data_IF_556377010361
#
_entry.id   IF_556377010361
#
_cell.length_a   1.000
_cell.length_b   1.000
_cell.length_c   1.000
_cell.angle_alpha   90.00
_cell.angle_beta   90.00
_cell.angle_gamma   90.00
#
_symmetry.space_group_name_H-M   'P 1'
#
loop_
_entity.id
_entity.type
_entity.pdbx_description
1 polymer ?
#
# COMPACT_ATOMS: atom_id res chain seq x y z
N UNK A 1 -21.97 0.39 39.36
CA UNK A 1 -20.55 1.18 38.55
C UNK A 1 -20.23 2.50 38.52
N UNK A 2 -18.91 2.63 39.21
CA UNK A 2 -18.75 3.80 39.11
C UNK A 2 -17.83 3.75 38.07
N UNK A 3 -18.44 5.06 36.85
CA UNK A 3 -17.75 5.42 35.57
C UNK A 3 -16.24 6.28 36.15
N UNK A 4 -14.96 5.89 35.63
CA UNK A 4 -13.77 6.72 36.04
C UNK A 4 -14.00 8.11 35.20
N UNK A 5 -14.25 9.41 35.47
CA UNK A 5 -14.00 10.74 34.64
C UNK A 5 -13.13 10.45 33.89
N UNK A 6 -11.60 9.85 34.15
CA UNK A 6 -10.75 9.70 33.01
C UNK A 6 -10.87 8.83 31.80
N UNK A 7 -12.08 7.83 32.25
CA UNK A 7 -12.56 7.29 31.26
C UNK A 7 -13.34 7.89 30.07
N UNK A 8 -14.24 8.81 30.58
CA UNK A 8 -14.74 9.85 29.44
C UNK A 8 -13.71 10.69 29.50
N UNK A 9 -13.02 11.38 29.75
CA UNK A 9 -11.86 12.55 29.30
C UNK A 9 -11.03 11.57 28.01
N UNK A 10 -10.25 10.40 28.22
CA UNK A 10 -9.89 9.80 27.25
C UNK A 10 -11.13 9.13 25.72
N UNK A 11 -11.80 8.93 26.06
CA UNK A 11 -12.60 8.84 25.60
C UNK A 11 -13.43 9.81 24.38
N UNK A 12 -13.36 10.68 25.09
CA UNK A 12 -13.06 12.25 24.49
C UNK A 12 -12.34 12.85 23.94
N UNK A 13 -10.94 12.72 24.12
CA UNK A 13 -9.21 13.21 23.48
C UNK A 13 -9.67 12.23 22.37
N UNK A 14 -10.05 11.33 22.24
CA UNK A 14 -9.83 9.92 21.15
C UNK A 14 -10.50 10.43 20.12
N UNK A 15 -12.10 10.98 20.22
CA UNK A 15 -13.55 11.79 19.63
C UNK A 15 -12.80 12.90 18.66
N UNK A 16 -12.14 13.45 19.70
CA UNK A 16 -11.39 15.00 19.50
C UNK A 16 -10.14 14.51 18.07
N UNK A 17 -9.37 13.30 18.59
CA UNK A 17 -8.19 13.30 17.41
C UNK A 17 -9.02 12.99 16.47
N UNK A 18 -10.07 11.87 16.03
CA UNK A 18 -10.48 11.57 15.15
C UNK A 18 -11.59 12.50 14.19
N UNK A 19 -12.61 13.24 14.77
CA UNK A 19 -12.53 14.56 14.25
C UNK A 19 -11.70 15.56 14.00
N UNK A 20 -10.38 15.98 14.08
CA UNK A 20 -9.41 16.52 13.85
C UNK A 20 -8.77 15.79 12.39
N UNK A 21 -8.59 14.90 12.38
CA UNK A 21 -8.83 13.73 11.00
C UNK A 21 -9.60 14.29 10.22
N UNK A 22 -10.75 13.90 10.50
CA UNK A 22 -11.98 14.04 9.55
C UNK A 22 -12.10 15.41 9.05
N UNK A 23 -11.49 16.57 9.64
CA UNK A 23 -11.46 18.01 9.22
C UNK A 23 -11.28 18.46 7.93
N UNK A 24 -9.97 18.33 7.37
CA UNK A 24 -10.08 18.37 6.39
C UNK A 24 -11.30 17.89 5.10
N UNK A 25 -11.87 16.81 5.33
CA UNK A 25 -13.29 16.65 4.79
C UNK A 25 -14.16 17.52 4.95
N UNK A 26 -14.33 17.77 5.97
CA UNK A 26 -15.40 18.76 6.08
C UNK A 26 -14.73 20.02 5.43
N UNK A 27 -14.38 20.55 5.37
CA UNK A 27 -13.53 21.71 5.32
C UNK A 27 -13.63 21.82 3.51
N UNK A 28 -13.34 20.91 3.08
CA UNK A 28 -13.57 20.31 1.58
C UNK A 28 -14.95 20.43 0.87
N UNK A 29 -16.05 19.65 1.82
CA UNK A 29 -17.26 19.25 1.13
C UNK A 29 -17.66 20.31 1.92
N UNK A 30 -17.76 21.52 2.60
CA UNK A 30 -18.49 22.48 2.84
C UNK A 30 -18.59 23.91 2.31
N UNK A 31 -16.33 24.04 2.14
CA UNK A 31 -16.33 24.75 1.15
C UNK A 31 -16.37 25.56 -0.59
N UNK A 32 -16.42 23.94 -1.15
CA UNK A 32 -16.72 23.97 -2.31
C UNK A 32 -18.19 24.33 -2.88
N UNK A 33 -19.09 24.39 -1.83
CA UNK A 33 -20.76 24.46 -2.13
C UNK A 33 -21.04 25.79 -3.05
N UNK A 34 -20.05 26.63 -2.97
CA UNK A 34 -20.37 27.95 -3.36
C UNK A 34 -19.71 28.00 -5.30
N UNK A 35 -19.15 26.40 -5.44
CA UNK A 35 -18.83 26.29 -7.01
C UNK A 35 -19.74 25.38 -7.51
N UNK A 36 -20.04 24.21 -6.54
CA UNK A 36 -21.14 23.34 -6.72
C UNK A 36 -22.31 23.36 -7.00
N UNK A 37 -23.36 24.31 -6.09
CA UNK A 37 -24.24 24.68 -6.35
C UNK A 37 -24.77 25.31 -8.07
N UNK A 38 -23.58 26.09 -8.85
CA UNK A 38 -24.09 26.33 -9.65
C UNK A 38 -23.97 25.50 -10.69
N UNK A 39 -22.90 24.56 -10.06
CA UNK A 39 -23.32 23.41 -11.49
C UNK A 39 -24.12 22.26 -11.09
N UNK A 40 -24.41 22.13 -9.93
CA UNK A 40 -25.99 21.20 -9.26
C UNK A 40 -26.91 22.19 -9.77
N UNK A 41 -26.74 23.76 -9.88
CA UNK A 41 -28.59 23.73 -10.76
C UNK A 41 -28.29 23.76 -12.06
N UNK A 42 -27.14 23.92 -13.21
CA UNK A 42 -27.48 23.72 -13.94
C UNK A 42 -27.83 22.48 -14.45
N UNK A 43 -27.21 21.03 -14.19
CA UNK A 43 -27.41 19.57 -13.37
C UNK A 43 -28.24 19.07 -13.19
N UNK A 44 -29.22 20.08 -11.98
CA UNK A 44 -30.60 19.90 -11.48
C UNK A 44 -31.28 19.34 -12.04
N UNK A 45 -31.81 20.49 -13.44
CA UNK A 45 -32.31 20.44 -14.48
C UNK A 45 -32.64 18.22 -15.11
N UNK A 46 -31.21 18.04 -15.05
CA UNK A 46 -30.50 17.23 -16.14
C UNK A 46 -30.97 15.64 -14.78
N UNK A 47 -30.86 16.02 -13.92
CA UNK A 47 -30.53 14.77 -12.86
C UNK A 47 -31.98 14.38 -12.21
N UNK A 48 -33.14 14.10 -12.74
CA UNK A 48 -33.83 13.71 -12.27
C UNK A 48 -34.20 12.28 -12.12
N UNK A 49 -32.76 11.09 -12.51
CA UNK A 49 -32.29 10.20 -12.70
C UNK A 49 -31.60 9.63 -12.14
N UNK A 50 -30.52 9.87 -10.99
CA UNK A 50 -29.48 9.49 -10.63
C UNK A 50 -29.38 9.51 -8.82
N UNK A 51 -30.43 9.18 -8.27
CA UNK A 51 -30.39 9.66 -6.86
C UNK A 51 -29.50 8.66 -5.83
N UNK A 52 -28.74 7.34 -6.45
CA UNK A 52 -27.93 6.62 -5.92
C UNK A 52 -26.45 7.06 -5.63
N UNK A 53 -25.90 7.99 -6.13
CA UNK A 53 -24.59 8.24 -6.40
C UNK A 53 -24.41 9.24 -4.90
N UNK A 54 -25.39 9.89 -4.71
CA UNK A 54 -24.95 11.20 -3.95
C UNK A 54 -25.59 10.44 -2.52
N UNK A 55 -26.51 9.35 -2.04
CA UNK A 55 -26.26 8.50 -1.43
C UNK A 55 -25.52 7.59 -0.97
N UNK A 56 -24.99 6.69 -1.90
CA UNK A 56 -23.36 6.77 -1.99
C UNK A 56 -22.73 7.66 -1.14
N UNK A 57 -21.93 8.64 -1.35
CA UNK A 57 -21.19 9.55 -1.08
C UNK A 57 -21.71 9.82 0.40
N UNK A 58 -22.79 9.85 0.48
CA UNK A 58 -23.00 10.39 2.12
C UNK A 58 -22.78 9.07 3.08
N UNK A 59 -23.14 8.14 2.80
CA UNK A 59 -23.22 6.65 2.99
C UNK A 59 -21.32 6.34 3.71
N UNK A 60 -20.97 6.66 2.74
CA UNK A 60 -19.09 6.81 2.94
C UNK A 60 -18.94 8.03 3.81
N UNK A 61 -19.29 8.96 4.53
CA UNK A 61 -18.76 9.70 5.76
C UNK A 61 -19.82 9.43 6.95
N UNK A 62 -20.99 8.96 6.85
CA UNK A 62 -21.91 8.70 7.68
C UNK A 62 -21.60 7.13 8.29
N UNK A 63 -20.96 6.03 7.78
CA UNK A 63 -21.08 4.76 8.18
C UNK A 63 -19.80 4.77 9.08
N UNK A 64 -18.72 5.08 9.27
CA UNK A 64 -17.20 5.42 10.07
C UNK A 64 -17.59 6.34 11.14
N UNK A 65 -18.10 7.57 10.71
CA UNK A 65 -18.86 8.34 12.11
C UNK A 65 -19.64 7.50 12.74
N UNK A 66 -20.58 6.94 12.36
CA UNK A 66 -21.44 6.41 12.79
C UNK A 66 -20.79 4.76 13.86
N UNK A 67 -20.15 3.94 12.96
CA UNK A 67 -19.21 3.13 13.59
C UNK A 67 -18.20 3.71 14.72
N UNK A 68 -18.00 4.87 15.17
CA UNK A 68 -16.86 5.45 15.65
C UNK A 68 -17.98 6.39 16.68
N UNK A 69 -19.03 6.41 16.57
CA UNK A 69 -20.16 6.98 17.50
C UNK A 69 -20.67 5.62 18.01
N UNK A 70 -20.74 4.24 17.51
CA UNK A 70 -21.28 3.19 18.24
C UNK A 70 -19.98 2.54 19.49
N UNK A 71 -18.91 3.11 18.79
CA UNK A 71 -17.91 2.11 19.47
C UNK A 71 -18.01 2.27 21.20
N UNK A 72 -18.62 3.75 21.77
CA UNK A 72 -18.65 4.25 23.04
C UNK A 72 -19.89 3.53 23.44
N UNK A 73 -20.98 3.05 22.42
CA UNK A 73 -21.96 2.22 23.15
C UNK A 73 -21.76 0.80 23.21
N UNK A 74 -20.96 0.15 22.63
CA UNK A 74 -20.23 -1.11 23.12
C UNK A 74 -19.30 -1.04 24.13
N UNK A 75 -18.93 -0.25 24.88
CA UNK A 75 -18.48 0.35 25.96
C UNK A 75 -19.15 -0.10 26.97
N UNK A 76 -20.57 -0.12 26.89
CA UNK A 76 -21.52 -0.74 27.93
C UNK A 76 -21.08 -1.89 28.74
N UNK A 77 -20.34 -3.14 27.66
CA UNK A 77 -20.74 -4.42 28.12
C UNK A 77 -19.83 -4.99 28.75
N UNK A 78 -18.51 -4.08 29.18
CA UNK A 78 -17.77 -4.96 30.35
C UNK A 78 -17.08 -5.60 30.95
N UNK A 79 -16.36 -6.16 30.03
CA UNK A 79 -15.19 -7.30 29.74
C UNK A 79 -13.78 -6.89 29.52
N UNK A 80 -12.87 -7.14 30.27
CA UNK A 80 -11.29 -6.88 30.06
C UNK A 80 -10.59 -6.77 28.27
N UNK A 81 -11.13 -8.11 27.90
CA UNK A 81 -10.64 -8.65 26.87
C UNK A 81 -11.75 -7.77 25.29
N UNK A 82 -12.85 -7.01 25.79
CA UNK A 82 -13.73 -6.45 24.81
C UNK A 82 -13.35 -4.72 24.95
N UNK A 83 -12.37 -4.71 25.60
CA UNK A 83 -12.05 -3.31 25.73
C UNK A 83 -10.65 -2.91 24.88
N UNK A 84 -9.67 -4.15 25.00
CA UNK A 84 -8.41 -3.88 23.84
C UNK A 84 -8.96 -4.28 22.40
N UNK A 85 -9.98 -4.88 22.31
CA UNK A 85 -10.58 -5.24 20.95
C UNK A 85 -11.38 -4.08 20.80
N UNK A 86 -11.98 -3.37 21.02
CA UNK A 86 -12.27 -2.20 21.11
C UNK A 86 -10.98 -0.83 20.27
N UNK A 87 -10.30 -1.16 21.00
CA UNK A 87 -9.12 -0.39 20.45
C UNK A 87 -8.43 -0.89 18.94
N UNK A 88 -8.10 -1.95 19.46
CA UNK A 88 -7.97 -2.26 17.62
C UNK A 88 -8.75 -1.13 16.53
N UNK A 89 -9.75 -1.72 16.80
CA UNK A 89 -10.77 -1.40 15.97
C UNK A 89 -10.77 0.38 15.62
N UNK A 90 -10.71 0.62 16.78
CA UNK A 90 -10.27 2.08 16.88
C UNK A 90 -8.97 2.46 16.08
N UNK A 91 -8.13 1.91 16.51
CA UNK A 91 -6.69 2.12 15.31
C UNK A 91 -6.72 2.05 13.69
N UNK A 92 -7.70 0.51 13.52
CA UNK A 92 -7.77 0.29 12.09
C UNK A 92 -8.88 0.88 11.41
N UNK A 93 -9.46 1.77 12.30
CA UNK A 93 -10.32 2.99 11.80
C UNK A 93 -9.91 4.11 11.46
N UNK A 94 -9.14 4.72 12.38
CA UNK A 94 -8.34 5.86 12.13
C UNK A 94 -7.19 5.62 10.95
N UNK A 95 -6.51 4.27 11.16
CA UNK A 95 -5.68 4.42 10.08
C UNK A 95 -6.11 4.57 8.88
N UNK A 96 -7.53 3.67 8.86
CA UNK A 96 -8.62 4.07 7.25
C UNK A 96 -8.05 5.36 7.20
N UNK A 97 -9.10 6.34 7.85
CA UNK A 97 -9.30 7.47 7.81
C UNK A 97 -7.99 8.36 7.48
N UNK A 98 -7.27 8.14 7.68
CA UNK A 98 -5.52 8.87 7.67
C UNK A 98 -5.14 8.73 6.14
N UNK A 99 -5.53 7.30 5.96
CA UNK A 99 -5.38 6.77 4.17
C UNK A 99 -5.88 7.78 3.66
N UNK A 100 -6.93 7.68 3.96
CA UNK A 100 -8.17 8.05 2.36
C UNK A 100 -7.83 9.65 2.37
N UNK A 101 -7.43 10.71 3.94
CA UNK A 101 -7.22 12.00 3.89
C UNK A 101 -5.72 12.21 3.00
N UNK A 102 -4.43 10.80 3.08
CA UNK A 102 -3.51 11.27 2.40
C UNK A 102 -3.86 11.34 0.96
N UNK A 103 -5.07 10.38 0.44
CA UNK A 103 -5.12 10.35 -1.33
C UNK A 103 -5.89 11.62 -1.36
N UNK A 104 -6.21 11.70 -0.56
CA UNK A 104 -7.24 13.39 -1.47
C UNK A 104 -6.00 14.47 -1.00
N UNK A 105 -5.20 14.43 0.15
CA UNK A 105 -3.93 15.56 -0.03
C UNK A 105 -3.26 15.40 -1.29
N UNK A 106 -2.98 14.53 -1.22
CA UNK A 106 -2.28 13.71 -2.69
C UNK A 106 -2.95 14.55 -4.04
N UNK A 107 -4.55 13.77 -4.24
CA UNK A 107 -5.11 14.85 -5.36
C UNK A 107 -4.87 16.28 -5.65
N UNK A 108 -5.28 16.56 -4.20
CA UNK A 108 -5.27 18.02 -3.83
C UNK A 108 -4.17 19.22 -4.25
N UNK A 109 -2.93 18.42 -3.89
CA UNK A 109 -1.47 18.78 -4.23
C UNK A 109 -1.02 19.02 -5.62
N UNK A 110 -1.55 17.67 -6.71
CA UNK A 110 -1.67 17.49 -7.91
C UNK A 110 -2.21 18.60 -8.70
N UNK A 111 -3.68 18.72 -8.41
CA UNK A 111 -4.86 19.95 -8.99
C UNK A 111 -3.88 20.84 -8.78
N UNK A 112 -3.60 21.24 -7.53
CA UNK A 112 -2.65 22.56 -7.16
C UNK A 112 -1.58 22.96 -8.08
N UNK A 113 -0.46 21.98 -8.00
CA UNK A 113 0.89 22.24 -8.42
C UNK A 113 1.00 22.37 -9.94
N UNK A 114 -0.10 21.10 -10.15
CA UNK A 114 -0.18 20.74 -11.88
C UNK A 114 -1.32 19.97 -12.55
N UNK A 115 -1.91 21.18 -12.67
CA UNK A 115 -3.43 21.44 -12.82
C UNK A 115 -4.12 20.40 -14.09
N UNK A 116 -3.47 20.57 -14.94
CA UNK A 116 -3.47 19.46 -16.64
C UNK A 116 -3.16 18.07 -16.34
N UNK A 117 -1.70 17.72 -15.63
CA UNK A 117 -1.14 16.44 -15.32
C UNK A 117 -2.40 15.70 -14.18
N UNK A 118 -2.73 16.99 -13.23
CA UNK A 118 -3.44 16.31 -12.45
C UNK A 118 -4.81 15.42 -12.84
N UNK A 119 -5.32 16.75 -13.92
CA UNK A 119 -6.57 16.04 -14.42
C UNK A 119 -6.59 14.61 -15.42
N UNK A 120 -5.75 14.82 -15.81
CA UNK A 120 -5.19 13.22 -16.64
C UNK A 120 -5.18 12.06 -15.80
N UNK A 121 -4.57 12.45 -14.76
CA UNK A 121 -4.47 11.37 -13.14
C UNK A 121 -5.32 10.92 -12.28
N UNK A 122 -6.23 12.25 -12.21
CA UNK A 122 -7.65 11.64 -11.43
C UNK A 122 -8.38 10.91 -12.46
N UNK A 123 -8.51 11.01 -13.89
CA UNK A 123 -9.25 10.16 -15.05
C UNK A 123 -9.03 8.93 -15.07
N UNK A 124 -7.75 8.98 -15.01
CA UNK A 124 -6.59 7.42 -14.99
C UNK A 124 -6.93 6.90 -13.94
N UNK A 125 -6.65 7.28 -12.73
CA UNK A 125 -7.40 6.75 -11.50
C UNK A 125 -8.55 6.38 -11.44
N UNK A 126 -9.64 6.82 -11.72
CA UNK A 126 -11.19 6.78 -11.49
C UNK A 126 -11.28 5.67 -12.77
N UNK A 127 -10.31 5.64 -13.35
CA UNK A 127 -10.73 4.64 -14.87
C UNK A 127 -10.38 2.96 -14.02
N UNK A 128 -9.23 2.85 -13.47
CA UNK A 128 -8.33 2.36 -13.04
C UNK A 128 -9.18 1.09 -11.80
N UNK A 129 -9.66 2.12 -11.08
CA UNK A 129 -10.61 1.49 -9.42
C UNK A 129 -11.75 0.70 -10.28
N UNK A 130 -12.61 1.89 -11.39
CA UNK A 130 -13.88 1.23 -11.97
C UNK A 130 -13.83 -0.44 -12.44
N UNK A 131 -12.77 -0.34 -13.03
CA UNK A 131 -12.71 -1.67 -13.66
C UNK A 131 -12.81 -2.51 -13.19
N UNK A 132 -13.66 -3.76 -13.69
CA UNK A 132 -13.36 -4.80 -13.09
C UNK A 132 -12.88 -5.97 -12.19
N UNK A 133 -11.58 -5.60 -13.14
CA UNK A 133 -10.23 -6.11 -12.33
C UNK A 133 -9.51 -5.81 -11.50
N UNK A 134 -10.20 -4.25 -11.31
CA UNK A 134 -9.58 -4.07 -9.30
C UNK A 134 -10.04 -5.11 -8.74
N UNK A 135 -11.28 -5.46 -8.63
CA UNK A 135 -11.73 -5.64 -7.62
C UNK A 135 -11.93 -7.10 -7.95
N UNK A 136 -11.62 -8.00 -9.07
CA UNK A 136 -11.47 -9.58 -9.11
C UNK A 136 -9.83 -9.43 -8.37
N UNK A 137 -8.91 -8.83 -9.08
CA UNK A 137 -7.65 -9.03 -8.14
C UNK A 137 -7.73 -8.65 -7.02
N UNK A 138 -8.11 -7.72 -6.46
CA UNK A 138 -8.44 -7.67 -4.69
C UNK A 138 -9.02 -8.49 -4.33
N UNK A 139 -10.15 -9.41 -4.34
CA UNK A 139 -10.55 -10.54 -4.55
C UNK A 139 -9.87 -11.55 -4.19
N UNK A 140 -9.07 -12.09 -5.15
CA UNK A 140 -8.03 -12.93 -5.15
C UNK A 140 -7.05 -12.80 -4.16
N UNK A 141 -6.76 -11.38 -3.34
CA UNK A 141 -5.37 -11.32 -2.96
C UNK A 141 -6.42 -11.50 -1.29
N UNK A 142 -7.65 -10.87 -1.32
CA UNK A 142 -8.02 -11.12 -0.14
C UNK A 142 -8.33 -12.04 0.50
N UNK A 143 -8.77 -13.60 -0.85
CA UNK A 143 -8.89 -14.91 -0.22
C UNK A 143 -7.31 -15.34 0.18
N UNK A 144 -6.90 -15.18 -0.71
CA UNK A 144 -4.89 -15.86 -0.58
C UNK A 144 -4.45 -15.45 0.83
N UNK A 145 -4.87 -14.12 1.28
CA UNK A 145 -4.22 -13.27 2.47
C UNK A 145 -5.14 -14.17 3.47
N UNK A 146 -6.66 -14.19 3.61
CA UNK A 146 -7.29 -14.82 4.79
C UNK A 146 -6.75 -16.59 4.77
N UNK A 147 -6.66 -17.04 3.67
CA UNK A 147 -6.15 -18.09 3.24
C UNK A 147 -4.49 -18.81 4.17
N UNK A 148 -4.04 -18.03 4.30
CA UNK A 148 -2.32 -18.36 4.82
C UNK A 148 -2.18 -18.59 5.67
N UNK A 149 -2.95 -17.68 7.16
CA UNK A 149 -2.95 -18.34 8.54
C UNK A 149 -3.24 -19.71 8.68
N UNK A 150 -3.76 -20.59 7.92
CA UNK A 150 -5.01 -21.62 8.13
C UNK A 150 -3.41 -22.67 7.61
N UNK A 151 -2.94 -22.41 6.74
CA UNK A 151 -1.74 -23.48 5.90
C UNK A 151 -0.65 -23.50 7.12
N UNK A 152 -0.65 -24.81 7.66
CA UNK A 152 0.43 -25.35 8.34
C UNK A 152 2.13 -25.28 6.70
N UNK A 153 3.32 -24.41 7.32
CA UNK A 153 3.97 -23.80 6.93
C UNK A 153 5.18 -24.83 7.32
N UNK A 154 5.04 -25.84 8.05
CA UNK A 154 5.75 -26.77 8.69
C UNK A 154 7.55 -26.17 9.13
N UNK A 155 7.11 -24.56 9.67
CA UNK A 155 8.26 -24.49 9.68
C UNK A 155 8.37 -24.85 11.29
N UNK A 156 9.79 -24.87 11.86
CA UNK A 156 9.92 -25.52 13.30
C UNK A 156 9.77 -23.84 14.33
N UNK A 157 8.33 -23.17 14.69
CA UNK A 157 8.15 -22.29 15.08
C UNK A 157 8.36 -21.20 14.31
N UNK A 158 8.67 -20.58 13.00
CA UNK A 158 8.77 -19.13 12.21
C UNK A 158 7.95 -19.12 11.52
N UNK A 159 6.21 -19.39 12.01
CA UNK A 159 4.98 -19.49 11.25
C UNK A 159 4.92 -18.05 10.87
N UNK A 160 5.09 -17.00 11.71
CA UNK A 160 4.70 -15.79 12.05
C UNK A 160 5.65 -14.43 10.82
N UNK A 161 6.96 -15.33 10.66
CA UNK A 161 7.42 -14.95 9.62
C UNK A 161 7.77 -15.05 8.04
N UNK A 162 7.03 -16.29 7.88
CA UNK A 162 6.47 -17.03 6.67
C UNK A 162 5.34 -16.05 6.25
N UNK A 163 4.38 -15.79 6.91
CA UNK A 163 2.99 -15.98 6.82
C UNK A 163 3.43 -13.84 6.40
N UNK A 164 4.02 -13.02 7.14
CA UNK A 164 4.72 -11.63 6.50
C UNK A 164 5.31 -11.89 5.05
N UNK A 165 6.29 -12.63 5.09
CA UNK A 165 6.91 -12.85 3.52
C UNK A 165 6.07 -13.32 2.71
N UNK A 166 4.72 -14.27 2.47
CA UNK A 166 4.04 -14.37 1.81
C UNK A 166 2.54 -13.09 1.35
N UNK A 167 2.49 -12.46 2.84
CA UNK A 167 1.77 -11.53 3.02
C UNK A 167 2.27 -10.07 1.99
N UNK A 168 3.00 -9.87 1.80
CA UNK A 168 4.31 -8.73 1.42
C UNK A 168 4.18 -9.15 -0.31
N UNK A 169 4.91 -10.81 -0.38
CA UNK A 169 4.68 -10.80 -2.03
C UNK A 169 3.34 -11.30 -2.58
N UNK A 170 2.40 -11.82 -2.28
CA UNK A 170 0.87 -11.40 -2.50
C UNK A 170 0.65 -9.63 -2.55
N UNK A 171 0.81 -9.12 -2.17
CA UNK A 171 0.11 -7.83 -2.46
C UNK A 171 0.56 -6.94 -3.14
N UNK A 172 2.18 -7.13 -3.30
CA UNK A 172 3.18 -6.32 -4.18
C UNK A 172 2.32 -7.56 -5.87
N UNK A 173 2.33 -8.48 -6.14
CA UNK A 173 2.38 -9.48 -7.03
C UNK A 173 0.99 -8.80 -7.91
N UNK A 174 -0.26 -8.80 -6.58
CA UNK A 174 -1.35 -8.37 -6.87
C UNK A 174 -0.99 -6.91 -7.69
N UNK A 175 -0.57 -5.72 -6.81
CA UNK A 175 -0.50 -4.56 -7.04
C UNK A 175 -0.06 -4.55 -8.59
N UNK A 176 1.43 -5.23 -8.82
CA UNK A 176 2.34 -5.38 -10.11
C UNK A 176 1.64 -5.67 -11.02
N UNK A 177 0.71 -6.76 -10.99
CA UNK A 177 -0.01 -7.35 -12.29
C UNK A 177 -1.47 -6.10 -12.37
N UNK A 178 -1.77 -5.82 -11.17
CA UNK A 178 -2.88 -4.63 -11.90
C UNK A 178 -2.46 -3.31 -12.70
N UNK A 179 -1.33 -3.41 -12.26
CA UNK A 179 -0.73 -1.64 -12.85
C UNK A 179 -0.07 -2.37 -13.94
N UNK A 180 0.44 -3.24 -14.53
CA UNK A 180 0.63 -3.65 -15.46
C UNK A 180 -0.64 -3.39 -16.46
N UNK A 181 -1.44 -4.28 -15.96
CA UNK A 181 -2.75 -4.75 -16.96
C UNK A 181 -3.32 -3.22 -17.32
N UNK A 182 -3.76 -2.41 -16.21
CA UNK A 182 -4.02 -0.83 -16.22
C UNK A 182 -3.55 -0.12 -17.01
N UNK A 183 -2.24 0.03 -17.23
CA UNK A 183 -0.94 0.73 -18.04
C UNK A 183 -1.59 0.05 -19.68
N UNK A 184 -1.74 -1.16 -19.77
CA UNK A 184 -1.74 -1.71 -20.96
C UNK A 184 -2.76 -1.28 -21.76
N UNK A 185 -3.72 -1.66 -20.88
CA UNK A 185 -5.36 -0.94 -21.13
C UNK A 185 -5.77 0.10 -21.50
N UNK A 186 -5.20 0.93 -20.70
CA UNK A 186 -5.73 2.70 -20.43
C UNK A 186 -4.59 3.08 -21.59
N UNK A 187 -3.10 2.91 -21.82
CA UNK A 187 -2.63 3.47 -22.72
C UNK A 187 -2.30 3.09 -24.10
N UNK A 188 -2.20 1.35 -23.98
CA UNK A 188 -2.12 0.93 -25.51
C UNK A 188 -3.32 1.17 -26.66
N UNK A 189 -4.40 0.57 -25.89
CA UNK A 189 -5.79 0.64 -26.24
C UNK A 189 -6.06 2.11 -26.96
N UNK A 190 -5.83 3.17 -26.19
CA UNK A 190 -6.23 4.99 -26.68
C UNK A 190 -4.86 4.71 -28.05
N UNK A 191 -3.80 4.70 -27.88
CA UNK A 191 -3.17 4.54 -28.84
C UNK A 191 -3.33 3.86 -29.83
N UNK A 192 -3.40 2.61 -30.00
CA UNK A 192 -3.92 1.94 -30.99
C UNK A 192 -5.51 2.04 -31.53
N UNK A 193 -6.47 2.17 -30.81
CA UNK A 193 -7.21 3.03 -31.30
C UNK A 193 -7.95 4.34 -31.96
N UNK A 194 -6.65 5.26 -31.68
CA UNK A 194 -6.42 6.69 -32.38
C UNK A 194 -7.06 7.62 -31.57
N UNK A 195 -7.91 7.13 -30.54
CA UNK A 195 -8.56 8.14 -29.63
C UNK A 195 -7.35 9.15 -28.56
N UNK A 196 -6.48 8.88 -28.72
CA UNK A 196 -5.08 9.29 -28.53
C UNK A 196 -4.82 10.92 -28.85
N UNK A 197 -4.56 10.47 -30.27
CA UNK A 197 -5.17 11.32 -31.82
C UNK A 197 -5.94 12.82 -31.28
N UNK A 198 -7.34 12.56 -30.71
CA UNK A 198 -8.59 13.46 -30.76
C UNK A 198 -8.57 13.95 -29.25
N UNK A 199 -7.72 13.62 -28.49
CA UNK A 199 -7.42 14.20 -27.07
C UNK A 199 -6.24 15.14 -27.38
N UNK A 200 -5.29 14.66 -28.32
CA UNK A 200 -3.93 15.93 -28.12
C UNK A 200 -4.45 17.08 -29.17
N UNK A 201 -5.82 17.40 -29.91
CA UNK A 201 -6.55 18.30 -30.29
C UNK A 201 -6.84 19.33 -29.35
N UNK A 202 -6.68 18.91 -27.88
CA UNK A 202 -6.38 19.97 -26.92
C UNK A 202 -5.16 20.56 -26.84
N UNK A 203 -4.54 21.80 -26.01
CA UNK A 203 -3.40 22.22 -25.75
C UNK A 203 -2.80 20.84 -25.02
N UNK A 204 -2.48 19.60 -24.58
CA UNK A 204 -2.02 18.75 -23.26
C UNK A 204 -1.06 18.13 -24.24
N UNK A 205 0.10 18.52 -23.48
CA UNK A 205 1.54 17.84 -24.40
C UNK A 205 1.25 15.79 -24.06
N UNK A 206 2.43 15.47 -24.99
CA UNK A 206 2.62 13.94 -24.85
C UNK A 206 3.01 13.81 -23.71
N UNK A 207 4.02 14.89 -22.75
CA UNK A 207 4.29 14.72 -21.54
C UNK A 207 3.60 14.27 -20.42
N UNK A 208 2.12 15.47 -20.23
CA UNK A 208 1.32 15.85 -19.59
C UNK A 208 0.43 14.02 -19.45
N UNK A 209 0.30 13.77 -20.68
CA UNK A 209 -0.36 12.58 -20.54
C UNK A 209 -0.25 11.28 -20.75
N UNK A 210 1.62 11.18 -20.71
CA UNK A 210 1.87 10.19 -19.91
C UNK A 210 2.62 9.87 -18.48
N UNK A 211 3.18 11.45 -18.19
CA UNK A 211 3.44 10.84 -17.05
C UNK A 211 1.65 11.27 -16.10
N UNK A 212 0.47 11.50 -16.43
CA UNK A 212 -0.54 11.97 -16.09
C UNK A 212 -1.05 10.66 -15.62
N UNK A 213 -1.17 9.45 -16.83
CA UNK A 213 -1.52 8.55 -17.02
C UNK A 213 -0.91 7.00 -15.37
N UNK A 214 0.44 7.36 -15.66
CA UNK A 214 1.08 6.41 -14.91
C UNK A 214 1.15 7.43 -13.54
N UNK A 215 0.28 8.30 -12.80
CA UNK A 215 0.31 9.07 -11.68
C UNK A 215 -1.10 8.23 -11.39
N UNK A 216 -2.14 8.21 -12.31
CA UNK A 216 -3.42 7.81 -12.02
C UNK A 216 -3.40 6.27 -11.76
N UNK A 217 -2.66 5.60 -12.35
CA UNK A 217 -2.16 4.03 -12.42
C UNK A 217 -1.75 3.42 -11.19
N UNK A 218 -0.79 4.92 -10.55
CA UNK A 218 0.02 4.18 -9.29
C UNK A 218 -0.77 4.46 -8.23
N UNK A 219 -1.52 5.63 -7.90
CA UNK A 219 -2.44 5.72 -7.15
C UNK A 219 -3.36 4.89 -7.22
N UNK A 220 -4.15 4.53 -7.98
CA UNK A 220 -5.08 3.13 -7.68
C UNK A 220 -4.43 2.01 -7.34
N UNK A 221 -3.30 1.88 -8.01
CA UNK A 221 -2.23 0.58 -7.42
C UNK A 221 -1.85 0.72 -5.84
N UNK A 222 -1.61 2.12 -5.61
CA UNK A 222 -1.90 2.46 -3.95
C UNK A 222 -3.01 2.20 -3.33
N UNK A 223 -4.48 2.88 -3.60
CA UNK A 223 -5.33 2.42 -2.85
C UNK A 223 -5.95 0.69 -2.82
N UNK A 224 -4.81 0.03 -3.83
CA UNK A 224 -4.77 -1.34 -3.91
C UNK A 224 -4.09 -1.89 -2.34
N UNK A 225 -3.14 -1.44 -2.51
CA UNK A 225 -2.28 -1.46 -1.54
C UNK A 225 -2.38 -0.85 -0.30
N UNK A 226 -3.16 -0.05 0.19
CA UNK A 226 -3.74 0.62 1.16
C UNK A 226 -4.54 -0.44 1.65
N UNK A 227 -5.28 -0.87 0.79
CA UNK A 227 -6.87 -1.49 1.26
C UNK A 227 -6.24 -3.19 1.52
N UNK A 228 -5.05 -3.47 0.95
CA UNK A 228 -4.96 -4.97 1.38
C UNK A 228 -4.15 -4.87 2.51
N UNK A 229 -3.18 -4.12 2.42
CA UNK A 229 -1.98 -3.75 3.62
C UNK A 229 -2.65 -3.90 5.20
N UNK A 230 -3.67 -2.94 5.04
CA UNK A 230 -4.70 -2.96 6.33
C UNK A 230 -5.63 -3.90 6.73
N UNK A 231 -5.80 -4.93 5.90
CA UNK A 231 -6.19 -6.08 5.94
C UNK A 231 -5.34 -7.17 6.33
N UNK A 232 -4.34 -7.11 5.90
CA UNK A 232 -3.13 -7.98 6.04
C UNK A 232 -2.56 -7.89 7.71
N UNK A 233 -3.00 -6.69 7.87
CA UNK A 233 -1.99 -6.58 9.76
C UNK A 233 -3.60 -6.66 10.08
N UNK A 234 -4.70 -6.59 10.14
CA UNK A 234 -5.57 -7.61 10.49
C UNK A 234 -5.74 -8.98 10.80
N UNK A 235 -4.97 -9.85 9.65
CA UNK A 235 -4.48 -11.00 9.55
C UNK A 235 -3.61 -11.53 10.61
N UNK A 236 -2.30 -10.32 10.42
CA UNK A 236 -1.66 -10.83 11.39
C UNK A 236 -1.77 -10.50 13.19
N UNK A 237 -2.77 -10.02 13.42
CA UNK A 237 -3.51 -9.63 14.80
C UNK A 237 -3.97 -11.14 14.80
N UNK A 238 -4.67 -11.72 14.44
CA UNK A 238 -5.74 -12.69 14.54
C UNK A 238 -5.00 -14.17 14.12
N UNK A 239 -4.20 -14.21 13.89
CA UNK A 239 -2.71 -15.57 13.89
C UNK A 239 -2.61 -16.05 15.66
N UNK A 240 -1.76 -15.04 16.67
CA UNK A 240 -2.09 -15.49 17.78
C UNK A 240 -3.09 -15.76 18.73
N UNK A 241 -4.32 -15.19 17.75
CA UNK A 241 -5.80 -15.78 18.48
C UNK A 241 -6.13 -16.83 18.56
N UNK A 242 -5.86 -17.36 17.34
CA UNK A 242 -6.09 -18.85 16.63
C UNK A 242 -4.96 -19.72 17.15
N UNK A 243 -3.66 -19.57 17.08
CA UNK A 243 -2.65 -20.63 17.70
C UNK A 243 -1.72 -20.11 18.28
N UNK A 244 -2.04 -20.36 19.81
CA UNK A 244 -1.26 -20.45 21.02
C UNK A 244 -0.19 -20.46 21.21
N UNK A 245 0.40 -21.48 20.59
CA UNK A 245 1.65 -22.41 20.96
C UNK A 245 2.70 -20.98 20.04
N UNK A 246 2.46 -20.01 19.04
CA UNK A 246 3.39 -18.68 18.28
C UNK A 246 3.06 -17.72 19.34
N UNK A 247 4.46 -17.17 19.62
CA UNK A 247 4.57 -16.35 20.39
C UNK A 247 4.68 -14.95 19.27
N UNK A 248 3.99 -13.79 19.72
CA UNK A 248 4.51 -12.44 19.08
C UNK A 248 5.78 -12.43 18.47
N UNK A 249 6.16 -11.76 17.72
CA UNK A 249 7.73 -11.74 17.28
C UNK A 249 8.32 -10.79 18.11
N UNK A 250 7.54 -10.05 18.72
CA UNK A 250 8.45 -8.86 19.83
C UNK A 250 8.48 -9.76 21.28
N UNK A 251 8.12 -11.09 21.25
CA UNK A 251 7.85 -11.48 22.71
C UNK A 251 8.84 -12.97 22.53
N UNK A 252 9.43 -13.18 21.47
CA UNK A 252 9.99 -14.03 21.43
C UNK A 252 11.17 -14.64 22.13
N UNK A 253 11.85 -13.82 22.82
CA UNK A 253 13.00 -13.98 24.21
C UNK A 253 12.56 -14.54 25.51
N UNK A 254 11.24 -14.71 25.77
CA UNK A 254 10.68 -14.99 26.91
C UNK A 254 10.05 -16.83 26.64
N UNK A 255 10.99 -17.25 26.90
CA UNK A 255 10.59 -18.85 26.65
C UNK A 255 9.04 -19.68 27.54
N UNK A 256 8.73 -18.58 28.33
CA UNK A 256 7.59 -19.19 29.04
C UNK A 256 6.18 -18.98 27.93
N UNK A 257 5.27 -20.22 27.91
CA UNK A 257 3.81 -19.97 27.49
C UNK A 257 3.58 -18.98 28.19
N UNK A 258 2.72 -17.56 27.49
CA UNK A 258 2.08 -16.82 28.47
C UNK A 258 0.53 -16.98 27.71
N UNK A 259 -0.43 -17.11 28.70
CA UNK A 259 -1.55 -17.27 28.20
C UNK A 259 -1.97 -15.94 27.80
N UNK A 260 -3.14 -16.02 26.86
CA UNK A 260 -3.68 -15.29 25.75
C UNK A 260 -4.13 -13.82 26.77
N UNK A 261 -4.19 -13.96 27.96
CA UNK A 261 -4.84 -12.74 28.82
C UNK A 261 -3.49 -11.85 29.41
N UNK A 262 -1.79 -11.94 29.40
CA UNK A 262 -0.80 -11.41 28.89
C UNK A 262 -0.08 -11.45 27.99
N UNK A 263 -0.26 -11.28 27.04
CA UNK A 263 0.23 -10.38 25.85
C UNK A 263 1.64 -10.01 26.25
N UNK A 264 2.75 -9.84 26.45
CA UNK A 264 3.94 -8.46 26.97
C UNK A 264 3.59 -7.31 26.28
N UNK A 265 3.10 -6.63 26.25
CA UNK A 265 2.46 -5.38 25.31
C UNK A 265 4.08 -4.50 24.96
N UNK A 266 4.96 -4.52 23.92
CA UNK A 266 6.17 -3.63 23.58
C UNK A 266 6.27 -3.04 24.30
N UNK A 267 7.83 -2.61 24.74
CA UNK A 267 8.42 -1.67 26.13
C UNK A 267 7.93 -0.26 25.75
N UNK A 268 8.25 -0.16 24.59
CA UNK A 268 7.34 1.67 24.22
C UNK A 268 6.12 1.72 24.61
N UNK A 269 5.18 1.00 24.75
CA UNK A 269 3.56 1.05 24.89
C UNK A 269 3.95 1.06 26.35
N UNK A 270 3.97 -0.35 27.43
CA UNK A 270 4.29 0.10 28.52
C UNK A 270 4.38 1.05 29.23
N UNK A 271 6.06 1.44 28.63
CA UNK A 271 6.23 2.63 29.15
C UNK A 271 5.34 3.93 29.33
N UNK A 272 4.54 4.16 27.93
CA UNK A 272 3.34 5.17 28.01
C UNK A 272 2.20 5.02 28.69
N UNK A 273 2.15 3.76 28.86
CA UNK A 273 0.58 3.12 29.99
C UNK A 273 1.29 3.62 31.14
N UNK A 274 2.44 3.19 31.92
CA UNK A 274 3.04 3.69 33.38
C UNK A 274 2.88 5.07 33.47
N UNK A 275 3.33 5.52 32.18
CA UNK A 275 3.89 7.04 32.29
C UNK A 275 2.17 7.82 32.70
N UNK A 276 1.38 7.11 32.48
CA UNK A 276 0.11 7.81 32.31
C UNK A 276 -0.94 7.24 33.37
N UNK A 277 -0.30 6.06 34.00
CA UNK A 277 -1.03 5.85 35.46
C UNK A 277 -2.44 5.55 35.48
N UNK A 278 -2.87 5.24 34.01
CA UNK A 278 -4.24 5.44 34.11
C UNK A 278 -5.67 4.25 34.48
N UNK A 279 -6.35 4.18 35.08
CA UNK A 279 -7.16 3.38 35.82
C UNK A 279 -7.55 1.83 34.27
N UNK A 280 -7.90 0.57 35.17
CA UNK A 280 -7.63 -0.25 34.40
C UNK A 280 -8.35 -0.52 33.23
N UNK A 281 -9.70 0.08 32.90
CA UNK A 281 -10.42 0.19 31.47
C UNK A 281 -9.85 0.97 30.85
N UNK A 282 -9.35 2.21 30.70
CA UNK A 282 -8.11 2.58 29.91
C UNK A 282 -7.13 2.35 29.32
N UNK A 283 -6.29 2.01 30.48
CA UNK A 283 -5.07 0.95 30.14
C UNK A 283 -5.00 -0.05 28.66
N UNK A 284 -6.68 -0.72 29.09
CA UNK A 284 -6.51 -1.62 28.11
C UNK A 284 -7.11 -1.37 26.39
N UNK A 285 -7.89 -0.18 26.92
CA UNK A 285 -7.77 0.29 25.53
C UNK A 285 -7.13 0.98 24.68
N UNK A 286 -6.00 1.67 25.16
CA UNK A 286 -4.80 2.54 25.04
C UNK A 286 -3.78 1.16 24.12
N UNK A 287 -3.51 0.14 25.45
CA UNK A 287 -3.10 -0.98 25.23
C UNK A 287 -3.70 -1.44 23.65
N UNK A 288 -4.87 -1.72 23.43
CA UNK A 288 -5.29 -2.05 22.14
C UNK A 288 -5.08 -1.10 20.66
N UNK A 289 -5.14 0.04 21.08
CA UNK A 289 -4.79 1.32 20.01
C UNK A 289 -3.05 1.11 19.98
N UNK A 290 -2.51 1.04 20.96
CA UNK A 290 -0.70 1.04 20.99
C UNK A 290 -0.35 -0.19 20.01
N UNK A 291 -0.93 -1.21 20.57
CA UNK A 291 -0.90 -2.54 19.84
C UNK A 291 -0.97 -2.43 18.00
N UNK A 292 -2.33 -1.67 17.55
CA UNK A 292 -2.39 -1.68 16.23
C UNK A 292 -1.46 -0.47 15.85
N UNK A 293 -1.07 0.12 16.35
CA UNK A 293 -0.36 1.27 15.83
C UNK A 293 1.27 1.02 15.45
N UNK A 294 1.53 -0.24 16.52
CA UNK A 294 3.02 -0.91 16.74
C UNK A 294 3.32 -1.24 15.42
N UNK A 295 2.12 -2.71 15.40
CA UNK A 295 1.90 -3.60 13.91
C UNK A 295 2.07 -2.30 12.56
N UNK A 296 1.37 -1.54 12.65
CA UNK A 296 1.60 -0.95 11.16
C UNK A 296 3.08 -0.16 10.77
N UNK A 297 3.24 -0.31 12.28
CA UNK A 297 4.68 0.58 11.75
C UNK A 297 5.78 -0.45 11.97
N UNK A 298 5.36 -1.84 12.23
CA UNK A 298 6.09 -3.09 11.70
C UNK A 298 5.97 -3.29 10.42
N UNK A 299 4.82 -3.43 9.85
CA UNK A 299 4.23 -4.24 8.17
C UNK A 299 4.58 -2.98 7.47
N UNK A 300 4.55 -1.63 8.42
CA UNK A 300 5.17 -0.53 7.00
C UNK A 300 5.97 -0.36 6.08
N UNK A 301 7.37 -0.27 7.01
CA UNK A 301 8.73 -0.79 5.52
C UNK A 301 8.61 -1.88 4.93
N UNK A 302 7.89 -2.96 4.95
CA UNK A 302 7.58 -4.29 3.93
C UNK A 302 6.68 -3.35 3.08
N UNK A 303 5.62 -2.91 3.22
CA UNK A 303 4.40 -2.86 2.52
C UNK A 303 5.13 -1.23 1.50
N UNK A 304 6.06 -0.48 2.28
CA UNK A 304 6.17 0.57 1.46
C UNK A 304 7.60 -0.11 0.37
N UNK A 305 8.59 -0.96 0.86
CA UNK A 305 9.32 -1.32 -0.40
C UNK A 305 8.79 -2.57 -1.13
N UNK A 306 7.37 -2.91 -1.13
CA UNK A 306 6.68 -3.77 -2.10
C UNK A 306 5.69 -2.36 -2.72
N UNK A 307 5.51 -1.30 -2.37
CA UNK A 307 4.93 -0.23 -3.33
C UNK A 307 5.94 0.00 -4.05
N UNK A 308 7.75 0.20 -3.83
CA UNK A 308 8.24 1.14 -4.37
C UNK A 308 8.26 0.20 -5.70
N UNK A 309 9.28 -1.72 -5.53
CA UNK A 309 9.20 -2.41 -6.37
C UNK A 309 7.95 -2.29 -7.26
N UNK A 310 6.31 -2.52 -6.88
CA UNK A 310 5.77 -2.36 -7.84
C UNK A 310 5.81 -0.83 -8.60
N UNK A 311 5.84 0.28 -8.18
CA UNK A 311 5.76 1.22 -9.13
C UNK A 311 6.86 1.26 -9.95
N UNK A 312 8.09 0.45 -9.87
CA UNK A 312 8.75 0.09 -10.91
C UNK A 312 8.08 -0.63 -11.99
N UNK A 313 7.90 -1.71 -11.59
CA UNK A 313 6.87 -2.72 -12.46
C UNK A 313 5.76 -1.64 -13.40
N UNK A 314 4.83 -0.67 -12.61
CA UNK A 314 4.39 -0.03 -13.41
C UNK A 314 4.74 1.14 -14.43
N UNK A 315 5.91 1.42 -14.09
CA UNK A 315 6.43 2.48 -15.01
C UNK A 315 7.70 1.74 -16.15
N UNK A 316 7.78 0.34 -15.41
CA UNK A 316 8.64 -0.46 -17.38
C UNK A 316 6.64 -0.70 -18.04
N UNK A 317 5.57 -1.02 -17.23
CA UNK A 317 4.64 -1.26 -18.12
C UNK A 317 4.50 -0.26 -18.94
N UNK A 318 3.97 1.23 -18.26
CA UNK A 318 3.66 1.70 -19.13
C UNK A 318 4.55 2.89 -20.52
N UNK A 319 5.94 2.58 -20.01
CA UNK A 319 6.80 2.47 -21.06
C UNK A 319 7.21 1.85 -21.80
N UNK A 320 6.70 0.57 -21.90
CA UNK A 320 6.71 -0.71 -22.94
C UNK A 320 4.93 -0.79 -23.81
N UNK A 321 4.15 -0.05 -22.96
CA UNK A 321 2.77 0.24 -23.45
C UNK A 321 2.57 1.24 -25.06
N UNK A 322 3.76 2.15 -24.89
CA UNK A 322 3.72 3.19 -25.73
C UNK A 322 3.64 2.60 -27.24
N UNK A 323 4.78 1.65 -27.53
CA UNK A 323 4.80 0.88 -28.74
C UNK A 323 4.73 -0.68 -28.66
N UNK A 324 4.44 -1.48 -27.89
CA UNK A 324 4.17 -3.10 -28.08
C UNK A 324 2.41 -3.01 -27.88
N UNK A 325 1.75 -3.66 -28.24
CA UNK A 325 0.61 -4.04 -28.01
C UNK A 325 -0.05 -4.93 -26.88
N UNK A 326 -0.78 -4.69 -25.86
CA UNK A 326 -0.98 -5.08 -24.86
C UNK A 326 -1.20 -6.18 -24.41
N UNK A 327 -1.34 -7.68 -25.15
CA UNK A 327 -0.54 -8.79 -25.17
C UNK A 327 1.06 -9.02 -24.64
N UNK A 328 1.90 -8.30 -25.46
CA UNK A 328 3.19 -8.28 -25.43
C UNK A 328 3.98 -7.48 -24.53
N UNK A 329 2.73 -6.35 -24.07
CA UNK A 329 3.87 -5.52 -23.00
C UNK A 329 3.31 -6.53 -21.85
N UNK A 330 2.43 -7.23 -20.99
CA UNK A 330 1.98 -8.13 -20.53
C UNK A 330 2.78 -9.02 -20.30
N UNK A 331 3.29 -10.04 -21.33
CA UNK A 331 4.33 -11.22 -21.51
C UNK A 331 5.57 -10.65 -20.75
N UNK A 332 6.10 -9.29 -22.03
CA UNK A 332 7.37 -8.60 -21.24
C UNK A 332 7.36 -8.71 -20.08
N UNK A 333 6.66 -7.60 -19.02
CA UNK A 333 6.51 -7.29 -17.40
C UNK A 333 6.73 -8.73 -16.71
N UNK A 334 5.79 -9.57 -17.14
CA UNK A 334 5.89 -11.26 -16.44
C UNK A 334 7.42 -11.25 -16.19
N UNK A 335 7.64 -11.98 -17.26
CA UNK A 335 9.72 -12.00 -17.92
C UNK A 335 10.73 -11.04 -17.15
N UNK A 336 10.17 -10.15 -17.05
CA UNK A 336 11.27 -8.70 -16.85
C UNK A 336 11.09 -8.99 -14.74
N UNK A 337 9.81 -9.55 -14.32
CA UNK A 337 9.58 -9.60 -13.24
C UNK A 337 10.47 -10.78 -12.53
N UNK A 338 9.98 -11.73 -12.89
CA UNK A 338 11.03 -13.17 -12.98
C UNK A 338 12.57 -12.73 -13.14
N UNK A 339 12.84 -12.21 -14.30
CA UNK A 339 14.47 -12.08 -14.65
C UNK A 339 14.55 -11.00 -13.52
N UNK A 340 14.31 -10.29 -13.41
CA UNK A 340 14.98 -9.20 -12.69
C UNK A 340 14.99 -9.37 -10.71
N UNK A 341 14.28 -10.72 -10.69
CA UNK A 341 14.43 -11.21 -9.07
C UNK A 341 15.26 -12.75 -9.01
N UNK A 342 15.65 -13.22 -10.58
CA UNK A 342 17.15 -14.22 -10.66
C UNK A 342 18.10 -13.36 -10.98
N UNK A 343 17.82 -11.90 -11.51
CA UNK A 343 19.06 -11.53 -11.72
C UNK A 343 20.42 -11.26 -10.74
N UNK A 344 20.18 -10.96 -9.59
CA UNK A 344 21.37 -10.98 -8.37
C UNK A 344 21.91 -12.20 -8.35
N UNK A 345 21.24 -13.49 -7.94
CA UNK A 345 22.01 -14.82 -8.41
C UNK A 345 22.43 -14.84 -9.37
N UNK A 346 22.11 -14.80 -10.34
CA UNK A 346 23.25 -15.14 -11.39
C UNK A 346 24.32 -13.88 -12.00
N UNK A 347 23.71 -13.12 -11.03
CA UNK A 347 25.01 -12.32 -11.17
C UNK A 347 26.36 -12.64 -10.49
N UNK A 348 25.84 -13.02 -9.12
CA UNK A 348 27.10 -13.46 -7.61
C UNK A 348 27.45 -14.46 -8.20
N UNK A 349 26.80 -15.62 -8.99
CA UNK A 349 27.34 -17.12 -9.62
C UNK A 349 28.33 -16.32 -10.29
N UNK A 350 28.18 -15.84 -11.44
CA UNK A 350 29.32 -14.72 -12.76
C UNK A 350 30.28 -14.25 -11.86
N UNK A 351 30.24 -13.21 -11.01
CA UNK A 351 31.16 -12.85 -10.58
C UNK A 351 32.01 -13.76 -9.52
N UNK A 352 31.72 -14.62 -9.08
CA UNK A 352 32.47 -15.74 -7.78
C UNK A 352 32.87 -16.35 -9.18
N UNK A 353 32.46 -17.15 -10.22
CA UNK A 353 33.23 -18.04 -11.72
C UNK A 353 34.31 -17.19 -12.10
N UNK A 354 34.16 -15.93 -12.18
CA UNK A 354 35.59 -15.31 -12.34
C UNK A 354 36.83 -15.41 -11.52
N UNK A 355 36.03 -14.77 -10.30
CA UNK A 355 36.99 -15.18 -9.57
C UNK A 355 37.86 -16.45 -8.80
N UNK A 356 36.57 -17.42 -8.91
CA UNK A 356 37.49 -18.73 -8.94
C UNK A 356 38.33 -19.15 -10.34
N UNK A 357 38.06 -18.92 -11.52
CA UNK A 357 38.50 -19.39 -12.29
C UNK A 357 38.58 -18.33 -13.94
N UNK A 358 39.74 -17.44 -13.56
CA UNK A 358 39.42 -16.26 -14.38
C UNK A 358 40.04 -16.40 -16.22
N UNK A 359 40.64 -17.48 -16.32
CA UNK A 359 41.04 -17.54 -17.50
C UNK A 359 39.93 -18.80 -18.04
N UNK A 360 39.11 -19.55 -17.71
CA UNK A 360 38.65 -20.59 -18.04
C UNK A 360 37.72 -19.64 -19.31
N UNK A 361 37.12 -20.19 -20.65
CA UNK A 361 36.03 -19.70 -21.35
C UNK A 361 34.80 -19.16 -20.61
N UNK A 362 34.11 -20.25 -20.04
CA UNK A 362 32.47 -20.55 -19.35
C UNK A 362 32.57 -19.28 -18.14
N UNK A 363 33.84 -18.93 -17.41
CA UNK A 363 33.74 -17.64 -16.27
C UNK A 363 33.88 -16.42 -17.06
N UNK A 364 34.10 -16.11 -18.45
CA UNK A 364 34.71 -14.92 -19.01
C UNK A 364 33.07 -14.88 -19.66
N UNK A 365 32.23 -15.68 -20.26
CA UNK A 365 30.78 -15.58 -20.74
C UNK A 365 30.03 -15.33 -19.47
N UNK A 366 30.07 -16.12 -18.31
CA UNK A 366 29.15 -15.76 -17.03
C UNK A 366 29.49 -14.30 -16.92
N UNK A 367 30.65 -14.13 -16.46
CA UNK A 367 30.89 -12.45 -16.07
C UNK A 367 29.98 -11.74 -16.95
N UNK A 368 30.26 -11.53 -18.24
CA UNK A 368 29.79 -11.05 -19.48
C UNK A 368 28.31 -10.91 -19.20
N UNK A 369 27.65 -12.03 -19.03
CA UNK A 369 26.23 -11.87 -18.83
C UNK A 369 25.76 -11.56 -17.44
N UNK A 370 26.71 -11.33 -16.48
CA UNK A 370 26.01 -10.91 -15.17
C UNK A 370 26.32 -9.39 -15.26
N UNK A 371 27.48 -8.52 -16.17
CA UNK A 371 27.18 -7.43 -16.75
C UNK A 371 26.04 -6.86 -17.25
N UNK A 372 25.77 -7.35 -18.09
CA UNK A 372 24.56 -7.36 -18.89
C UNK A 372 23.33 -7.21 -18.12
N UNK A 373 23.04 -8.22 -17.29
CA UNK A 373 21.89 -8.09 -16.41
C UNK A 373 21.79 -7.17 -15.25
N UNK A 374 23.30 -6.90 -14.84
CA UNK A 374 23.62 -5.68 -13.58
C UNK A 374 23.62 -4.48 -13.84
N UNK A 375 23.29 -4.21 -15.58
CA UNK A 375 23.25 -3.09 -16.22
C UNK A 375 21.82 -2.64 -17.24
N UNK A 376 21.62 -3.55 -17.29
CA UNK A 376 19.55 -3.24 -17.47
C UNK A 376 18.59 -3.65 -16.73
N UNK A 377 18.93 -5.02 -16.27
CA UNK A 377 17.38 -5.14 -15.28
C UNK A 377 17.56 -4.60 -13.79
N UNK A 378 16.26 -3.93 -13.22
CA UNK A 378 16.21 -3.43 -11.86
C UNK A 378 16.68 -4.48 -11.36
N UNK A 379 17.54 -4.55 -9.77
CA UNK A 379 17.80 -4.77 -9.01
C UNK A 379 16.39 -5.02 -7.85
N UNK A 380 15.71 -5.90 -8.05
CA UNK A 380 14.18 -6.09 -7.88
C UNK A 380 14.43 -7.08 -5.78
N UNK A 381 15.14 -7.61 -6.03
CA UNK A 381 15.87 -8.45 -4.93
C UNK A 381 16.20 -6.98 -3.94
N UNK A 382 16.38 -5.83 -3.85
CA UNK A 382 16.82 -5.14 -2.92
C UNK A 382 15.66 -4.31 -2.23
N UNK A 383 14.63 -5.13 -2.94
CA UNK A 383 13.31 -4.26 -2.54
C UNK A 383 12.75 -5.41 -1.33
N UNK A 384 13.58 -6.39 -1.06
CA UNK A 384 12.50 -7.49 -0.01
C UNK A 384 13.49 -7.24 1.55
N UNK A 385 12.02 -7.48 2.04
CA UNK A 385 12.46 -7.22 3.46
C UNK A 385 12.90 -8.23 4.58
N UNK A 386 13.20 -9.62 3.69
CA UNK A 386 13.51 -10.75 4.22
C UNK A 386 14.51 -10.75 5.17
N UNK A 387 15.65 -10.49 4.27
CA UNK A 387 17.31 -10.44 4.83
C UNK A 387 17.13 -9.86 6.33
N UNK A 388 16.53 -8.99 6.45
CA UNK A 388 16.54 -7.82 7.75
C UNK A 388 14.79 -8.59 8.49
N UNK A 389 14.31 -9.17 8.64
CA UNK A 389 13.75 -9.68 9.39
C UNK A 389 14.27 -11.02 9.66
N UNK A 390 15.19 -11.73 8.96
CA UNK A 390 16.24 -13.06 9.80
C UNK A 390 16.80 -12.65 10.59
N UNK A 391 17.65 -11.59 11.18
CA UNK A 391 18.51 -11.09 11.64
C UNK A 391 17.90 -11.42 13.08
N UNK A 392 19.40 -11.61 13.69
CA UNK A 392 19.16 -12.34 15.29
C UNK A 392 19.92 -10.95 16.15
N UNK A 393 20.36 -10.55 15.26
CA UNK A 393 20.20 -8.83 16.08
C UNK A 393 19.44 -7.98 15.57
N UNK A 394 19.24 -6.88 16.64
CA UNK A 394 17.83 -6.04 16.27
C UNK A 394 18.48 -4.87 15.69
N UNK A 395 18.26 -4.51 14.73
CA UNK A 395 18.99 -3.32 13.91
C UNK A 395 18.18 -1.65 14.34
N UNK A 396 19.35 -1.16 14.50
CA UNK A 396 18.83 0.28 14.97
C UNK A 396 17.77 1.25 13.84
N UNK A 397 16.69 1.66 14.45
CA UNK A 397 15.91 2.21 13.82
C UNK A 397 16.16 3.39 13.13
N UNK A 398 17.51 4.00 13.44
CA UNK A 398 17.54 4.60 12.55
C UNK A 398 18.53 4.38 11.08
N UNK A 399 19.16 3.36 11.15
CA UNK A 399 20.17 2.65 10.31
C UNK A 399 18.76 2.12 9.33
N UNK A 400 17.81 1.83 9.83
CA UNK A 400 16.88 0.37 8.92
C UNK A 400 15.94 1.78 8.17
N UNK A 401 15.78 3.01 8.90
CA UNK A 401 14.80 3.98 8.27
C UNK A 401 16.17 4.51 7.11
N UNK A 402 17.11 4.61 7.23
CA UNK A 402 18.15 4.82 6.23
C UNK A 402 18.07 4.32 5.32
N UNK A 403 18.12 2.79 5.57
CA UNK A 403 18.21 1.84 4.55
C UNK A 403 16.91 1.70 3.57
N UNK A 404 16.05 2.30 4.31
CA UNK A 404 14.63 2.02 3.55
C UNK A 404 14.47 3.22 2.49
N UNK A 405 14.61 4.52 2.98
CA UNK A 405 14.85 5.47 2.25
C UNK A 405 15.65 5.58 0.60
N UNK A 406 16.87 4.69 0.98
CA UNK A 406 17.87 4.42 0.07
C UNK A 406 17.12 3.66 -1.10
N UNK A 407 16.92 2.30 -0.41
CA UNK A 407 16.10 1.51 -1.39
C UNK A 407 14.45 2.44 -2.05
N UNK A 408 13.61 2.93 -1.57
CA UNK A 408 12.80 4.09 -1.84
C UNK A 408 13.02 4.98 -3.26
N UNK A 409 14.63 5.90 -2.65
CA UNK A 409 14.73 6.48 -3.68
C UNK A 409 15.86 5.87 -5.14
N UNK A 410 16.11 4.62 -4.74
CA UNK A 410 16.34 3.78 -5.81
C UNK A 410 15.52 3.12 -6.56
N UNK A 411 14.07 2.88 -5.79
CA UNK A 411 12.97 2.78 -6.89
C UNK A 411 12.54 4.28 -7.57
N UNK A 412 12.47 5.76 -7.01
CA UNK A 412 11.85 6.47 -7.46
C UNK A 412 13.15 7.07 -8.35
N UNK A 413 14.07 6.85 -8.44
CA UNK A 413 15.13 7.48 -9.40
C UNK A 413 14.99 5.99 -10.65
N UNK A 414 14.80 4.67 -10.43
CA UNK A 414 14.72 4.43 -11.59
C UNK A 414 13.25 3.99 -12.43
N UNK A 415 12.23 4.65 -11.75
CA UNK A 415 11.00 4.87 -12.18
C UNK A 415 11.03 6.22 -13.33
N UNK A 416 11.78 6.96 -12.46
CA UNK A 416 12.13 8.20 -13.48
C UNK A 416 12.50 7.89 -14.62
N UNK A 417 13.82 7.17 -14.81
CA UNK A 417 14.86 6.73 -16.03
C UNK A 417 13.76 5.96 -16.90
N UNK A 418 12.96 4.92 -16.58
CA UNK A 418 12.40 3.99 -17.50
C UNK A 418 11.31 5.22 -18.05
N UNK A 419 10.47 5.99 -17.17
CA UNK A 419 9.76 6.97 -17.72
C UNK A 419 10.18 7.95 -18.31
N UNK A 420 11.47 8.12 -18.68
CA UNK A 420 12.26 9.20 -19.50
C UNK A 420 12.18 8.36 -20.57
N UNK A 421 12.96 7.13 -21.17
CA UNK A 421 13.08 6.52 -21.91
C UNK A 421 11.90 6.06 -22.45
N UNK A 422 10.44 5.90 -21.53
CA UNK A 422 9.36 6.07 -22.37
C UNK A 422 9.00 7.12 -22.98
N UNK A 423 8.86 8.37 -22.58
CA UNK A 423 8.39 9.19 -22.85
C UNK A 423 9.12 9.66 -24.69
N UNK A 424 10.66 9.61 -24.55
CA UNK A 424 11.47 9.43 -25.78
C UNK A 424 11.11 8.54 -26.83
N UNK A 425 10.63 7.22 -26.17
CA UNK A 425 9.81 6.43 -27.25
C UNK A 425 8.42 7.07 -27.67
N UNK A 426 7.83 7.57 -26.84
CA UNK A 426 6.71 8.29 -27.52
C UNK A 426 6.62 9.30 -28.02
N UNK A 427 8.20 10.30 -28.02
CA UNK A 427 7.86 11.33 -29.21
C UNK A 427 8.02 10.63 -30.99
N UNK A 428 8.95 9.59 -30.73
CA UNK A 428 9.48 9.25 -32.22
C UNK A 428 7.89 8.34 -32.55
N UNK A 429 7.07 8.03 -31.75
CA UNK A 429 5.76 7.20 -32.89
C UNK A 429 4.94 8.41 -33.59
N UNK A 430 5.71 7.92 -34.71
CA UNK A 430 4.33 9.08 -35.92
C UNK A 430 2.83 8.73 -35.28
N UNK A 431 2.62 9.61 -35.07
CA UNK A 431 0.81 9.22 -34.57
C UNK A 431 0.21 10.43 -35.85
N UNK A 432 0.24 10.04 -37.07
CA UNK A 432 -0.09 10.17 -37.97
C UNK A 432 -1.42 9.23 -39.03
#
# INVERSE_FOLDING_TARGET
>A
MTFSTTAYLVTLFLLLIQLAAALPWGILVFFRREGLLRSLQKWGDNLRTSGQMVRGLASYVLLPLAGVLLAPLLFLSGASGTLEAIGYFYGAVLQIQLLIDAFIAVFVLLLRYWPKGGAIALAAFREGVRQPMFWLLFGVAFASLTISPFIPYWTFGEDFLVIREIGYDTILLIAAVFGALAASMSISEEIEGRTAVTLMSKPVSRRHFLIGKFLGIILAAGVLFALLGTYFEGITLFKPWWDKSDQPWWNQQNTSIVMPTETPAPPWIMDLLHRWALPGATTDLLRGIGLWTHLMLDIAPGLILGFSQAMVLIAIAVSLATRVPMVVNLVAVVVLFFLAHLAPVLVSIGYQAQRANPGAAVSQILFFMAQLFDLVLPNLESFRLEPALLQETPIPPLDFAQYLASVSLYGVLYTSIVLLFGLILFEDRDLA
#
